data_IF_164018360006
#
_entry.id   IF_164018360006
#
_cell.length_a   1.000
_cell.length_b   1.000
_cell.length_c   1.000
_cell.angle_alpha   90.00
_cell.angle_beta   90.00
_cell.angle_gamma   90.00
#
_symmetry.space_group_name_H-M   'P 1'
#
loop_
_entity.id
_entity.type
_entity.pdbx_description
1 polymer ?
#
# COMPACT_ATOMS: atom_id res chain seq x y z
N UNK A 1 -5.16 54.64 -1.76
CA UNK A 1 -4.53 53.58 -1.29
C UNK A 1 -6.20 52.67 -0.65
N UNK A 2 -6.82 51.52 -1.63
CA UNK A 2 -7.56 50.72 -1.09
C UNK A 2 -7.01 50.02 -0.34
N UNK A 3 -7.38 49.62 0.81
CA UNK A 3 -6.99 48.15 1.14
C UNK A 3 -7.67 46.73 0.82
N UNK A 4 -6.85 46.05 0.16
CA UNK A 4 -7.37 44.84 -0.30
C UNK A 4 -8.07 44.15 1.13
N UNK A 5 -9.36 43.23 0.90
CA UNK A 5 -9.52 42.60 1.59
C UNK A 5 -8.95 41.28 2.07
N UNK A 6 -8.34 41.37 3.52
CA UNK A 6 -7.76 40.35 4.38
C UNK A 6 -8.30 38.91 3.96
N UNK A 7 -7.93 37.73 3.75
CA UNK A 7 -8.68 36.45 4.20
C UNK A 7 -8.88 35.42 3.02
N UNK A 8 -8.57 36.05 2.03
CA UNK A 8 -8.68 35.07 0.92
C UNK A 8 -7.22 33.77 0.77
N UNK A 9 -7.63 32.74 1.66
CA UNK A 9 -6.27 31.77 1.77
C UNK A 9 -5.90 31.31 0.36
N UNK A 10 -4.70 31.41 0.15
CA UNK A 10 -4.36 31.18 -1.06
C UNK A 10 -4.70 29.74 -1.58
N UNK A 11 -5.29 29.51 -2.80
CA UNK A 11 -6.12 28.03 -3.15
C UNK A 11 -4.50 27.38 -3.34
N UNK A 12 -4.25 26.19 -2.90
CA UNK A 12 -3.07 25.44 -3.54
C UNK A 12 -2.49 25.00 -4.59
N UNK A 13 -1.63 25.64 -4.91
CA UNK A 13 -1.22 25.03 -6.42
C UNK A 13 -0.50 23.73 -6.28
N UNK A 14 -1.04 22.80 -7.20
CA UNK A 14 -0.64 21.54 -7.33
C UNK A 14 0.97 21.89 -7.94
N UNK A 15 2.03 21.18 -7.52
CA UNK A 15 3.31 20.89 -7.56
C UNK A 15 3.76 19.58 -7.87
N UNK A 16 4.90 19.40 -8.61
CA UNK A 16 5.47 17.80 -8.94
C UNK A 16 7.38 18.59 -8.70
N UNK A 17 7.89 18.20 -8.68
CA UNK A 17 9.58 18.01 -8.69
C UNK A 17 10.35 17.25 -9.28
N UNK A 18 10.98 17.26 -10.65
CA UNK A 18 10.99 16.01 -11.10
C UNK A 18 12.96 16.11 -11.08
N UNK A 19 13.79 14.87 -10.99
CA UNK A 19 15.15 15.22 -10.81
C UNK A 19 15.44 14.64 -11.92
N UNK A 20 16.33 14.05 -12.69
CA UNK A 20 16.99 13.37 -14.06
C UNK A 20 18.34 13.52 -13.27
N UNK A 21 18.17 12.12 -12.88
CA UNK A 21 20.50 11.91 -12.16
C UNK A 21 20.47 12.58 -10.82
N UNK A 22 20.82 13.56 -11.41
CA UNK A 22 21.57 14.90 -10.29
C UNK A 22 20.71 16.59 -10.71
N UNK A 23 19.83 16.46 -11.78
CA UNK A 23 20.02 18.24 -12.26
C UNK A 23 17.94 17.56 -11.99
N UNK A 24 17.84 18.95 -11.47
CA UNK A 24 16.22 18.89 -11.34
C UNK A 24 15.88 19.78 -13.22
N UNK A 25 14.93 18.59 -13.34
CA UNK A 25 14.53 19.28 -14.78
C UNK A 25 13.02 20.15 -14.90
N UNK A 26 12.34 19.91 -13.34
CA UNK A 26 11.27 20.32 -13.29
C UNK A 26 10.27 21.41 -14.29
N UNK A 27 11.23 22.68 -14.37
CA UNK A 27 11.28 23.97 -14.92
C UNK A 27 10.99 23.57 -16.39
N UNK A 28 12.08 22.55 -17.20
CA UNK A 28 12.52 22.38 -18.47
C UNK A 28 10.93 21.94 -19.00
N UNK A 29 10.43 20.53 -18.18
CA UNK A 29 9.63 19.90 -18.82
C UNK A 29 8.06 20.74 -17.98
N UNK A 30 7.86 21.29 -17.24
CA UNK A 30 6.71 22.18 -16.96
C UNK A 30 5.35 22.87 -18.14
N UNK A 31 6.15 23.22 -19.29
CA UNK A 31 5.41 23.57 -20.50
C UNK A 31 5.01 22.70 -21.06
N UNK A 32 5.72 21.02 -20.71
CA UNK A 32 5.49 19.90 -22.37
C UNK A 32 4.49 19.13 -21.26
N UNK A 33 4.57 19.14 -19.74
CA UNK A 33 3.66 17.93 -18.69
C UNK A 33 2.47 17.79 -19.53
N UNK A 34 1.81 16.88 -19.67
CA UNK A 34 -0.05 16.46 -19.52
C UNK A 34 -0.10 16.20 -18.68
N UNK A 35 0.55 15.30 -18.14
CA UNK A 35 0.15 14.18 -16.75
C UNK A 35 1.97 14.22 -15.90
N UNK A 36 1.51 14.14 -14.65
CA UNK A 36 2.67 13.03 -13.74
C UNK A 36 1.79 11.80 -12.88
N UNK A 37 1.89 11.05 -12.64
CA UNK A 37 1.74 9.97 -12.18
C UNK A 37 2.31 9.45 -11.10
N UNK A 38 2.25 8.70 -10.09
CA UNK A 38 2.81 8.02 -8.95
C UNK A 38 2.00 7.02 -8.96
N UNK A 39 1.98 5.76 -8.85
CA UNK A 39 1.91 4.83 -8.37
C UNK A 39 2.61 4.08 -7.12
N UNK A 40 1.66 4.20 -5.80
CA UNK A 40 2.54 3.32 -4.74
C UNK A 40 1.64 1.80 -4.58
N UNK A 41 2.16 0.89 -4.06
CA UNK A 41 1.61 -0.23 -3.86
C UNK A 41 2.12 -1.23 -2.31
N UNK A 42 0.89 -1.55 -1.93
CA UNK A 42 1.66 -1.95 -0.60
C UNK A 42 2.43 -3.51 -0.36
N UNK A 43 2.16 -4.06 -1.54
CA UNK A 43 2.50 -5.46 -2.36
C UNK A 43 2.87 -5.98 -3.24
N UNK A 44 3.50 -7.15 -3.79
CA UNK A 44 3.06 -7.65 -5.20
C UNK A 44 3.56 -6.74 -6.48
N UNK A 45 3.78 -5.50 -6.28
CA UNK A 45 3.94 -4.98 -7.29
C UNK A 45 5.28 -3.78 -6.71
N UNK A 46 6.14 -3.20 -8.14
CA UNK A 46 7.05 -2.23 -7.54
C UNK A 46 6.05 -1.07 -7.61
N UNK A 47 6.65 0.50 -6.72
CA UNK A 47 5.73 1.52 -6.88
C UNK A 47 6.37 1.76 -8.87
N UNK A 48 6.04 2.62 -9.22
CA UNK A 48 5.79 3.25 -10.69
C UNK A 48 5.81 4.48 -10.86
N UNK A 49 6.18 5.44 -11.63
CA UNK A 49 6.01 6.34 -12.58
C UNK A 49 5.63 6.51 -13.43
N UNK A 50 4.68 7.44 -14.51
CA UNK A 50 4.36 8.17 -15.54
C UNK A 50 4.44 9.11 -15.63
N UNK A 51 5.45 9.76 -16.66
CA UNK A 51 5.35 11.13 -17.19
C UNK A 51 4.82 11.09 -18.84
N UNK A 52 3.87 11.78 -18.63
CA UNK A 52 3.32 11.83 -20.43
C UNK A 52 3.56 13.29 -20.73
N UNK A 53 4.25 13.62 -21.99
CA UNK A 53 4.76 15.02 -22.40
C UNK A 53 4.26 15.53 -23.68
N UNK A 54 3.78 16.37 -24.03
CA UNK A 54 3.51 16.68 -25.61
C UNK A 54 4.71 17.05 -26.25
N UNK A 55 5.06 15.85 -27.14
CA UNK A 55 6.02 16.25 -28.03
C UNK A 55 5.77 16.81 -29.95
N UNK A 56 4.81 18.35 -29.96
CA UNK A 56 4.34 18.43 -30.91
C UNK A 56 6.11 19.00 -31.97
N UNK A 57 7.03 18.98 -31.30
CA UNK A 57 8.31 19.48 -31.97
C UNK A 57 8.95 18.20 -32.24
N UNK A 58 8.96 17.09 -31.69
CA UNK A 58 9.54 15.97 -32.14
C UNK A 58 10.92 16.09 -30.77
N UNK A 59 10.74 17.11 -30.00
CA UNK A 59 12.19 16.93 -28.99
C UNK A 59 12.52 15.77 -28.17
N UNK A 60 11.19 15.07 -27.81
CA UNK A 60 11.41 13.98 -27.16
C UNK A 60 11.77 12.59 -27.42
N UNK A 61 11.39 12.79 -28.76
CA UNK A 61 12.11 10.96 -29.56
C UNK A 61 13.10 11.53 -30.38
N UNK A 62 13.72 13.25 -30.38
CA UNK A 62 15.31 13.43 -30.93
C UNK A 62 15.80 13.60 -30.11
N UNK A 63 16.59 15.06 -30.05
CA UNK A 63 17.65 15.32 -29.06
C UNK A 63 17.24 15.51 -27.85
N UNK A 64 16.56 15.18 -27.26
CA UNK A 64 15.96 15.17 -25.59
C UNK A 64 15.50 13.83 -25.29
N UNK A 65 15.87 12.85 -25.95
CA UNK A 65 15.08 11.14 -25.59
C UNK A 65 15.95 10.72 -24.27
N UNK A 66 15.18 10.42 -23.65
CA UNK A 66 15.65 9.63 -21.99
C UNK A 66 16.31 8.41 -22.56
N UNK A 67 17.38 8.36 -21.66
CA UNK A 67 18.09 7.04 -21.18
C UNK A 67 17.27 6.15 -20.69
N UNK A 68 17.25 4.66 -21.64
CA UNK A 68 16.42 3.68 -20.83
C UNK A 68 17.47 3.00 -19.61
N UNK A 69 17.27 2.89 -18.31
CA UNK A 69 18.01 2.61 -17.29
C UNK A 69 18.23 3.82 -16.50
N UNK A 70 18.20 5.48 -16.83
CA UNK A 70 18.29 6.56 -16.52
C UNK A 70 17.57 6.61 -15.22
N UNK A 71 18.34 7.29 -14.07
CA UNK A 71 17.13 7.73 -13.02
C UNK A 71 16.30 8.63 -12.73
N UNK A 72 15.00 8.72 -12.73
CA UNK A 72 14.55 9.58 -12.19
C UNK A 72 13.84 9.42 -10.37
N UNK A 73 13.93 11.12 -10.12
CA UNK A 73 13.37 11.19 -8.52
C UNK A 73 12.18 11.95 -9.06
N UNK A 74 10.68 11.52 -8.05
CA UNK A 74 9.86 12.45 -8.45
C UNK A 74 9.27 12.90 -6.83
N UNK A 75 8.70 13.92 -6.11
CA UNK A 75 8.08 14.34 -5.58
C UNK A 75 6.94 15.30 -5.98
N UNK A 76 5.57 14.87 -5.43
CA UNK A 76 4.17 15.34 -5.28
C UNK A 76 3.61 16.22 -4.00
N UNK A 77 3.08 16.98 -4.56
CA UNK A 77 2.21 17.78 -3.23
C UNK A 77 1.59 19.13 -3.65
N UNK A 78 1.66 20.02 -2.89
CA UNK A 78 1.25 21.56 -3.10
C UNK A 78 2.05 22.30 -2.74
N UNK A 79 2.35 23.29 -3.32
CA UNK A 79 3.40 24.67 -3.59
C UNK A 79 4.19 25.38 -2.04
N UNK A 80 2.76 25.12 -1.00
CA UNK A 80 3.07 25.75 0.62
C UNK A 80 3.06 24.51 1.60
N UNK A 81 3.38 23.49 1.12
CA UNK A 81 3.29 22.03 1.74
C UNK A 81 4.64 21.09 1.37
N UNK A 82 4.94 20.18 2.42
CA UNK A 82 5.91 19.37 2.23
C UNK A 82 5.62 18.38 1.33
N UNK A 83 6.54 17.90 0.06
CA UNK A 83 6.24 17.53 -0.72
C UNK A 83 6.20 15.61 -0.10
N UNK A 84 5.39 14.78 -0.66
CA UNK A 84 5.93 13.58 -0.99
C UNK A 84 7.02 13.24 -1.42
N UNK A 85 7.82 13.15 -0.81
CA UNK A 85 8.87 12.22 -1.41
C UNK A 85 8.73 10.49 -2.53
N UNK A 86 8.08 10.39 -3.80
CA UNK A 86 7.71 9.28 -4.19
C UNK A 86 9.17 8.06 -4.44
N UNK A 87 10.08 8.69 -4.35
CA UNK A 87 11.27 7.77 -4.75
C UNK A 87 12.20 7.78 -5.55
N UNK A 88 13.01 7.28 -6.16
CA UNK A 88 13.78 7.05 -7.62
C UNK A 88 13.32 5.52 -8.34
N UNK A 89 13.33 6.18 -9.25
CA UNK A 89 13.08 5.27 -10.50
C UNK A 89 13.98 4.94 -11.32
N UNK A 90 13.83 3.80 -12.21
CA UNK A 90 14.83 3.76 -13.38
C UNK A 90 14.09 3.88 -14.39
N UNK A 91 14.24 4.36 -16.00
CA UNK A 91 13.50 4.36 -16.89
C UNK A 91 13.36 2.83 -17.66
N UNK A 92 12.17 2.53 -17.84
CA UNK A 92 12.09 1.06 -18.38
C UNK A 92 11.43 1.45 -19.24
N UNK A 93 10.31 1.95 -19.49
CA UNK A 93 9.30 2.21 -20.95
C UNK A 93 9.68 3.56 -21.15
N UNK A 94 9.50 3.80 -22.67
CA UNK A 94 9.00 4.93 -23.45
C UNK A 94 8.47 4.61 -24.63
N UNK A 95 7.21 5.37 -24.88
CA UNK A 95 6.17 4.94 -25.52
C UNK A 95 6.03 6.20 -26.39
N UNK A 96 5.63 6.16 -27.61
CA UNK A 96 5.74 7.57 -28.61
C UNK A 96 3.77 6.92 -29.10
N UNK A 97 3.17 8.23 -28.69
CA UNK A 97 1.84 7.99 -29.84
C UNK A 97 1.65 9.61 -30.86
N UNK A 98 0.68 9.20 -31.68
CA UNK A 98 0.80 10.31 -32.43
C UNK A 98 -0.58 9.65 -33.72
N UNK A 99 -1.88 10.29 -33.75
CA UNK A 99 -2.11 11.70 -32.75
C UNK A 99 -2.85 11.46 -32.06
N UNK A 100 -2.83 12.49 -30.65
CA UNK A 100 -1.90 13.75 -30.41
C UNK A 100 -0.59 13.05 -30.37
N UNK A 101 0.54 13.97 -30.72
CA UNK A 101 2.01 13.73 -30.40
C UNK A 101 2.44 13.91 -29.49
N UNK A 102 2.64 12.76 -28.86
CA UNK A 102 3.16 12.64 -27.11
C UNK A 102 3.83 11.61 -26.83
N UNK A 103 4.95 11.60 -25.69
CA UNK A 103 5.81 11.05 -25.40
C UNK A 103 5.52 10.35 -23.89
N UNK A 104 5.08 9.21 -23.28
CA UNK A 104 4.91 8.49 -22.00
C UNK A 104 6.45 7.88 -22.12
N UNK A 105 6.71 8.35 -20.37
CA UNK A 105 8.09 8.01 -19.64
C UNK A 105 7.41 7.04 -18.34
N UNK A 106 8.06 6.08 -18.66
CA UNK A 106 7.58 5.12 -17.45
C UNK A 106 8.62 4.79 -16.72
N UNK A 107 8.68 4.41 -15.42
CA UNK A 107 9.92 4.45 -14.49
C UNK A 107 9.55 3.87 -13.46
N UNK A 108 9.92 2.11 -13.39
CA UNK A 108 10.03 1.24 -12.34
C UNK A 108 10.98 1.46 -10.83
N UNK A 109 10.30 1.48 -9.89
CA UNK A 109 11.13 1.84 -8.81
C UNK A 109 12.63 1.05 -8.51
N UNK A 110 13.30 1.91 -8.36
CA UNK A 110 14.69 2.05 -8.81
C UNK A 110 15.24 1.59 -7.57
N UNK A 111 16.03 0.68 -7.59
CA UNK A 111 16.95 -0.91 -6.83
C UNK A 111 18.33 -0.45 -6.91
N UNK A 112 19.64 0.22 -6.22
CA UNK A 112 20.67 -0.14 -6.56
C UNK A 112 21.24 -1.33 -6.38
N UNK A 113 21.55 -1.81 -7.63
CA UNK A 113 22.36 -3.15 -8.27
C UNK A 113 21.01 -3.80 -8.79
N UNK A 114 22.01 -4.03 -10.20
CA UNK A 114 21.81 -5.04 -11.10
C UNK A 114 21.58 -6.87 -10.53
N UNK A 115 22.17 -7.06 -9.28
CA UNK A 115 21.68 -8.28 -8.95
C UNK A 115 20.29 -8.78 -8.69
N UNK A 116 19.66 -7.97 -8.26
CA UNK A 116 17.91 -8.11 -8.53
C UNK A 116 17.22 -8.37 -9.28
N UNK A 117 17.71 -8.51 -9.94
CA UNK A 117 17.10 -8.96 -11.49
C UNK A 117 17.32 -10.43 -11.92
N UNK A 118 18.72 -10.67 -11.08
CA UNK A 118 19.01 -12.02 -11.51
C UNK A 118 18.68 -13.23 -10.96
N UNK A 119 18.21 -14.14 -11.84
CA UNK A 119 17.61 -15.42 -10.99
C UNK A 119 18.48 -16.44 -10.33
N UNK A 120 17.94 -16.70 -9.07
CA UNK A 120 19.12 -17.40 -8.29
C UNK A 120 18.00 -18.39 -7.89
N UNK A 121 19.07 -19.73 -7.79
CA UNK A 121 18.13 -20.89 -7.03
C UNK A 121 19.16 -21.39 -5.91
N UNK A 122 18.47 -21.04 -4.37
CA UNK A 122 19.08 -21.57 -3.66
C UNK A 122 18.29 -22.60 -2.56
N UNK A 123 18.51 -23.13 -1.70
CA UNK A 123 18.31 -23.57 -0.71
C UNK A 123 18.21 -23.22 0.76
N UNK A 124 16.95 -22.91 1.52
CA UNK A 124 17.52 -22.40 2.81
C UNK A 124 16.41 -23.72 3.99
N UNK A 125 17.45 -23.90 4.43
CA UNK A 125 16.95 -25.32 5.75
C UNK A 125 17.36 -25.19 7.25
N UNK A 126 15.88 -25.60 7.80
CA UNK A 126 16.34 -25.04 9.36
C UNK A 126 16.37 -23.85 9.90
N UNK A 127 15.46 -22.97 9.09
CA UNK A 127 15.91 -21.60 9.56
C UNK A 127 14.47 -20.78 10.01
N UNK A 128 14.77 -19.57 9.48
CA UNK A 128 13.46 -18.50 9.90
C UNK A 128 12.65 -17.56 9.07
N UNK A 129 11.95 -17.35 8.82
CA UNK A 129 11.62 -15.73 7.73
C UNK A 129 12.57 -14.46 7.81
N UNK A 130 12.62 -14.32 8.87
CA UNK A 130 13.18 -13.21 9.15
C UNK A 130 14.85 -13.45 8.90
N UNK A 131 15.51 -14.14 8.88
CA UNK A 131 16.58 -15.32 8.51
C UNK A 131 17.16 -15.17 6.53
N UNK A 132 15.79 -15.94 6.23
CA UNK A 132 16.01 -15.35 4.91
C UNK A 132 15.54 -13.95 4.41
N UNK A 133 14.89 -13.29 4.93
CA UNK A 133 14.77 -11.66 4.33
C UNK A 133 16.14 -11.47 4.61
N UNK A 134 16.72 -11.33 5.85
CA UNK A 134 18.10 -10.54 6.48
C UNK A 134 19.17 -11.12 5.57
N UNK A 135 19.23 -12.83 5.16
CA UNK A 135 20.06 -13.12 3.88
C UNK A 135 19.97 -12.06 2.85
N UNK A 136 19.08 -12.11 2.26
CA UNK A 136 18.62 -11.60 0.99
C UNK A 136 18.73 -9.95 0.81
N UNK A 137 18.23 -9.47 2.22
CA UNK A 137 18.67 -8.43 2.00
C UNK A 137 20.24 -8.08 1.65
N UNK A 138 21.16 -8.73 2.67
CA UNK A 138 22.65 -8.64 2.69
C UNK A 138 22.71 -8.73 1.50
N UNK A 139 22.64 -9.67 0.62
CA UNK A 139 23.36 -10.11 -0.84
C UNK A 139 22.84 -8.94 -1.59
N UNK A 140 21.93 -7.98 -1.44
CA UNK A 140 21.69 -6.84 -2.58
C UNK A 140 22.37 -6.03 -1.73
N UNK A 141 22.90 -5.63 -0.56
CA UNK A 141 22.90 -4.54 -0.27
C UNK A 141 21.91 -3.65 0.37
N UNK A 142 20.51 -4.19 0.64
CA UNK A 142 19.43 -3.48 1.59
C UNK A 142 19.37 -3.59 3.16
N UNK A 143 18.57 -2.92 3.63
CA UNK A 143 17.96 -2.77 4.90
C UNK A 143 16.91 -3.47 5.29
N UNK A 144 17.11 -4.49 5.89
CA UNK A 144 15.60 -4.84 6.44
C UNK A 144 14.76 -4.06 7.56
N UNK A 145 13.94 -3.84 6.92
CA UNK A 145 12.93 -3.10 7.60
C UNK A 145 11.89 -3.57 8.09
N UNK A 146 11.03 -3.55 9.46
CA UNK A 146 10.23 -3.99 9.70
C UNK A 146 10.18 -5.26 11.15
N UNK A 147 9.07 -5.42 11.88
CA UNK A 147 9.20 -6.50 12.49
C UNK A 147 8.65 -8.38 11.76
N UNK A 148 9.59 -9.14 12.14
CA UNK A 148 9.53 -10.30 11.44
C UNK A 148 9.18 -11.22 12.78
N UNK A 149 8.16 -11.74 12.83
CA UNK A 149 7.63 -12.68 13.93
C UNK A 149 8.69 -13.90 13.87
N UNK A 150 9.35 -14.50 15.10
CA UNK A 150 10.09 -15.86 15.02
C UNK A 150 9.13 -17.08 14.16
N UNK A 151 9.36 -17.28 12.86
CA UNK A 151 8.63 -18.39 12.68
C UNK A 151 9.63 -19.07 11.79
N UNK A 152 9.78 -20.69 12.23
CA UNK A 152 10.26 -21.31 12.04
C UNK A 152 10.05 -21.97 10.86
N UNK A 153 11.01 -22.15 9.87
CA UNK A 153 10.93 -22.52 8.61
C UNK A 153 12.50 -23.58 7.95
N UNK A 154 11.19 -24.97 7.89
CA UNK A 154 12.06 -26.36 7.67
C UNK A 154 13.12 -26.14 6.36
N UNK A 155 12.32 -26.03 5.53
CA UNK A 155 12.76 -25.78 3.95
C UNK A 155 11.89 -24.76 3.44
N UNK A 156 12.93 -23.95 2.83
CA UNK A 156 12.38 -22.90 1.53
C UNK A 156 13.10 -23.03 0.62
N UNK A 157 12.91 -22.90 -0.98
CA UNK A 157 14.11 -23.37 -2.47
C UNK A 157 13.18 -22.08 -3.08
N UNK A 158 14.26 -21.17 -3.24
CA UNK A 158 14.23 -20.36 -4.61
C UNK A 158 14.87 -21.24 -5.19
N UNK A 159 13.78 -21.12 -6.40
CA UNK A 159 14.33 -21.67 -8.11
C UNK A 159 13.96 -21.20 -8.91
N UNK A 160 15.02 -20.45 -9.64
CA UNK A 160 15.26 -20.48 -11.29
C UNK A 160 14.01 -18.88 -10.94
N UNK A 161 14.11 -18.23 -9.85
CA UNK A 161 13.61 -16.83 -9.34
C UNK A 161 14.32 -15.90 -9.22
N UNK A 162 14.31 -14.71 -9.29
CA UNK A 162 14.40 -13.26 -8.52
C UNK A 162 14.81 -13.14 -7.00
N UNK A 163 14.93 -12.30 -6.36
CA UNK A 163 15.01 -12.14 -5.29
C UNK A 163 13.34 -11.79 -4.78
N UNK A 164 13.14 -10.53 -5.69
CA UNK A 164 12.46 -9.99 -4.92
C UNK A 164 10.84 -10.36 -4.88
N UNK A 165 11.41 -11.56 -6.32
CA UNK A 165 9.84 -12.43 -6.46
C UNK A 165 9.98 -13.63 -5.00
N UNK A 166 10.74 -13.43 -5.10
CA UNK A 166 11.28 -15.02 -3.80
C UNK A 166 10.59 -14.48 -2.59
N UNK A 167 11.01 -12.99 -1.98
CA UNK A 167 10.62 -12.42 -0.73
C UNK A 167 8.94 -12.51 -0.71
N UNK A 168 9.06 -12.13 -2.38
CA UNK A 168 7.24 -11.74 -1.93
C UNK A 168 6.32 -12.88 -2.17
N UNK A 169 6.71 -14.19 -2.75
CA UNK A 169 6.24 -15.39 -2.44
C UNK A 169 6.03 -15.85 -1.04
N UNK A 170 7.17 -15.39 -0.24
CA UNK A 170 7.28 -16.03 1.32
C UNK A 170 6.81 -14.89 2.05
N UNK A 171 6.74 -13.75 1.54
CA UNK A 171 5.73 -12.95 2.83
C UNK A 171 4.25 -12.81 2.10
N UNK A 172 3.73 -12.85 1.44
CA UNK A 172 2.47 -13.71 1.08
C UNK A 172 1.58 -14.83 1.51
N UNK A 173 3.06 -15.81 1.65
CA UNK A 173 2.64 -17.21 2.60
C UNK A 173 2.37 -17.03 3.87
N UNK A 174 3.33 -16.11 4.55
CA UNK A 174 3.19 -15.89 5.85
C UNK A 174 2.45 -14.54 6.42
N UNK A 175 2.01 -14.07 5.46
CA UNK A 175 0.74 -12.73 5.71
C UNK A 175 1.47 -11.46 6.26
N UNK A 176 2.70 -11.26 5.13
CA UNK A 176 2.89 -10.25 5.13
C UNK A 176 3.06 -9.25 3.86
N UNK A 177 2.92 -8.10 4.26
CA UNK A 177 3.38 -6.96 2.88
C UNK A 177 4.68 -6.84 3.04
N UNK A 178 5.30 -6.93 1.39
CA UNK A 178 6.78 -7.22 1.05
C UNK A 178 6.86 -5.98 -0.21
N UNK A 179 7.62 -5.29 0.11
CA UNK A 179 7.90 -4.46 -0.89
C UNK A 179 9.17 -3.18 -0.33
N UNK A 180 9.82 -3.26 -1.80
CA UNK A 180 11.48 -2.44 -2.20
C UNK A 180 11.08 -0.71 -1.77
N UNK A 181 11.84 -0.52 -1.18
CA UNK A 181 11.75 0.64 -1.50
C UNK A 181 12.96 1.60 -1.23
N UNK A 182 14.08 1.69 -2.34
CA UNK A 182 15.28 2.72 -2.45
C UNK A 182 16.00 1.45 -1.88
N UNK A 183 16.95 1.66 -0.58
CA UNK A 183 18.05 0.68 0.09
C UNK A 183 17.51 -0.31 0.90
N UNK A 184 15.79 -0.48 1.39
CA UNK A 184 14.95 -0.89 2.25
C UNK A 184 14.21 -1.97 1.17
N UNK A 185 14.42 -2.80 2.11
CA UNK A 185 13.05 -4.30 1.72
C UNK A 185 12.66 -3.73 3.40
N UNK A 186 11.02 -3.92 3.06
CA UNK A 186 9.97 -3.92 4.10
C UNK A 186 9.43 -4.89 3.97
N UNK A 187 9.11 -5.45 5.35
CA UNK A 187 8.20 -6.55 5.85
C UNK A 187 7.38 -5.73 6.95
N UNK A 188 5.87 -5.66 6.56
CA UNK A 188 5.10 -5.29 7.67
C UNK A 188 4.03 -6.57 7.53
N UNK A 189 3.42 -6.91 8.45
CA UNK A 189 2.55 -7.87 8.86
C UNK A 189 1.23 -7.19 8.72
N UNK A 190 0.24 -7.88 7.98
CA UNK A 190 -1.09 -7.17 7.29
C UNK A 190 -1.96 -7.36 8.33
N UNK A 191 -2.07 -7.73 9.03
CA UNK A 191 -2.38 -8.30 10.58
C UNK A 191 -2.43 -6.79 11.51
N UNK A 192 -0.89 -6.21 11.36
CA UNK A 192 -0.77 -5.23 12.06
C UNK A 192 -1.27 -4.12 11.80
N UNK A 193 -0.98 -3.86 10.05
CA UNK A 193 -1.77 -2.74 9.45
C UNK A 193 -3.37 -2.82 9.54
N UNK A 194 -3.90 -4.31 9.80
CA UNK A 194 -5.55 -3.88 10.18
C UNK A 194 -5.92 -3.69 11.19
N UNK A 195 -5.01 -3.44 12.14
CA UNK A 195 -5.27 -2.69 13.81
C UNK A 195 -4.63 -1.58 13.78
N UNK A 196 -4.65 -0.66 12.82
CA UNK A 196 -4.06 0.48 13.17
C UNK A 196 -5.67 0.98 13.15
N UNK A 197 -5.50 2.48 13.48
CA UNK A 197 -6.39 3.45 13.17
C UNK A 197 -6.47 4.29 12.13
N UNK A 198 -7.56 4.65 11.68
CA UNK A 198 -8.14 5.47 10.52
C UNK A 198 -7.19 6.63 10.62
N UNK A 199 -6.50 7.17 9.25
CA UNK A 199 -5.71 8.26 9.55
C UNK A 199 -6.79 9.42 8.55
N UNK A 200 -7.67 8.65 8.15
CA UNK A 200 -8.53 10.01 7.38
C UNK A 200 -9.96 9.00 7.13
N UNK A 201 -10.91 9.92 7.21
CA UNK A 201 -12.48 9.39 7.18
C UNK A 201 -13.21 10.44 6.31
N UNK A 202 -13.67 9.92 5.26
CA UNK A 202 -14.26 10.09 3.70
C UNK A 202 -16.08 9.85 3.67
N UNK A 203 -16.28 10.77 3.65
CA UNK A 203 -17.83 10.82 3.36
C UNK A 203 -18.10 11.20 2.10
N UNK A 204 -19.11 10.63 1.09
CA UNK A 204 -19.37 10.54 -0.06
C UNK A 204 -19.39 12.16 -0.85
N UNK A 205 -19.61 13.15 0.56
CA UNK A 205 -19.28 14.65 -0.36
C UNK A 205 -17.52 14.88 -0.64
N UNK A 206 -16.65 14.29 0.30
CA UNK A 206 -15.27 14.25 0.33
C UNK A 206 -14.74 13.57 -0.87
N UNK A 207 -15.34 12.95 -2.04
CA UNK A 207 -15.10 11.96 -2.94
C UNK A 207 -15.78 12.57 -4.20
N UNK A 208 -14.57 12.57 -4.91
CA UNK A 208 -14.92 13.05 -6.74
C UNK A 208 -15.19 11.72 -7.57
N UNK A 209 -14.88 10.25 -7.15
CA UNK A 209 -15.25 8.68 -7.51
C UNK A 209 -15.09 8.38 -6.36
N UNK A 210 -15.84 7.14 -6.26
CA UNK A 210 -16.36 5.88 -5.59
C UNK A 210 -16.79 4.91 -6.08
N UNK A 211 -16.51 3.17 -5.82
CA UNK A 211 -17.02 2.49 -6.53
C UNK A 211 -16.16 1.25 -5.44
N UNK A 212 -17.06 0.67 -4.96
CA UNK A 212 -17.07 -0.32 -3.63
C UNK A 212 -17.92 -1.55 -4.09
N UNK A 213 -17.22 -2.66 -4.05
CA UNK A 213 -17.82 -4.07 -4.42
C UNK A 213 -17.92 -5.17 -3.31
N UNK A 214 -18.73 -5.79 -2.57
CA UNK A 214 -19.01 -6.66 -1.82
C UNK A 214 -19.52 -7.91 -2.46
N UNK A 215 -18.85 -8.87 -2.11
CA UNK A 215 -18.61 -10.47 -2.71
C UNK A 215 -19.00 -11.05 -1.96
N UNK A 216 -19.50 -12.37 -2.21
CA UNK A 216 -19.97 -13.41 -1.49
C UNK A 216 -18.38 -14.42 -1.71
N UNK A 217 -18.30 -13.99 -3.08
CA UNK A 217 -17.35 -15.47 -3.14
C UNK A 217 -15.71 -15.92 -2.41
N UNK A 218 -15.10 -14.49 -1.98
CA UNK A 218 -14.18 -14.69 -1.03
C UNK A 218 -14.59 -14.70 0.50
N UNK A 219 -15.49 -14.56 1.00
CA UNK A 219 -15.90 -15.02 2.73
C UNK A 219 -16.02 -16.78 2.36
N UNK A 220 -15.07 -16.91 3.52
CA UNK A 220 -14.40 -18.37 4.23
C UNK A 220 -14.55 -18.69 5.90
N UNK A 221 -15.59 -19.32 6.04
CA UNK A 221 -15.96 -19.75 7.48
C UNK A 221 -14.27 -20.44 8.02
N UNK A 222 -13.66 -21.02 7.38
CA UNK A 222 -12.40 -21.93 8.24
C UNK A 222 -11.59 -21.93 6.79
N UNK A 223 -10.24 -21.96 7.22
CA UNK A 223 -9.08 -22.35 6.66
C UNK A 223 -8.26 -23.71 6.69
N UNK A 224 -7.89 -24.34 5.80
CA UNK A 224 -7.86 -26.30 6.33
C UNK A 224 -6.34 -26.27 5.21
N UNK A 225 -5.40 -26.45 6.12
CA UNK A 225 -3.99 -27.05 5.41
C UNK A 225 -3.49 -28.48 5.74
N UNK A 226 -3.00 -28.65 4.69
CA UNK A 226 -2.68 -30.26 4.86
C UNK A 226 -1.20 -30.51 5.22
N UNK A 227 -1.03 -31.13 5.94
CA UNK A 227 0.67 -31.38 6.74
C UNK A 227 0.92 -32.93 6.86
N UNK A 228 1.89 -33.08 5.98
CA UNK A 228 2.64 -34.28 6.25
C UNK A 228 3.58 -34.78 6.94
N UNK A 229 3.13 -35.01 8.02
CA UNK A 229 4.39 -35.86 9.56
C UNK A 229 5.03 -37.32 8.74
N UNK A 230 6.31 -36.26 8.29
CA UNK A 230 7.55 -37.74 7.72
C UNK A 230 7.44 -38.43 8.92
N UNK A 231 7.58 -37.94 10.33
CA UNK A 231 7.71 -39.41 11.44
C UNK A 231 6.98 -40.32 11.84
N UNK A 232 5.83 -39.45 11.60
CA UNK A 232 4.45 -40.56 12.15
C UNK A 232 3.79 -40.84 10.87
N UNK A 233 4.25 -40.40 9.74
CA UNK A 233 3.65 -41.16 7.90
C UNK A 233 2.32 -40.87 8.06
N UNK A 234 1.72 -39.72 8.52
CA UNK A 234 0.50 -39.72 8.41
C UNK A 234 -0.06 -38.31 7.93
N UNK A 235 -1.19 -37.72 7.19
CA UNK A 235 -1.42 -36.88 6.60
C UNK A 235 -2.27 -36.12 7.95
N UNK A 236 -1.74 -35.17 8.30
CA UNK A 236 -2.48 -34.07 9.33
C UNK A 236 -3.25 -32.67 8.54
N UNK A 237 -4.06 -32.49 9.03
CA UNK A 237 -5.15 -31.46 8.54
C UNK A 237 -5.46 -30.52 9.74
N UNK A 238 -4.95 -29.39 9.45
CA UNK A 238 -4.96 -28.17 10.46
C UNK A 238 -6.01 -27.20 9.85
N UNK A 239 -7.54 -27.03 10.73
CA UNK A 239 -8.18 -25.74 10.70
C UNK A 239 -8.27 -24.97 11.22
N UNK A 240 -7.85 -23.51 10.91
CA UNK A 240 -8.68 -21.98 11.76
C UNK A 240 -9.82 -21.44 11.11
N UNK A 241 -10.41 -21.34 12.29
CA UNK A 241 -11.65 -20.57 12.23
C UNK A 241 -11.44 -19.17 11.47
N UNK A 242 -12.49 -18.54 11.15
CA UNK A 242 -12.38 -17.08 10.94
C UNK A 242 -13.05 -16.45 12.43
N UNK A 243 -12.61 -15.94 13.34
CA UNK A 243 -13.06 -15.21 14.28
C UNK A 243 -14.05 -13.84 13.53
N UNK A 244 -14.94 -13.92 13.59
CA UNK A 244 -15.71 -12.71 12.97
C UNK A 244 -16.74 -12.61 11.86
N UNK A 245 -16.79 -13.64 11.32
CA UNK A 245 -17.27 -13.66 10.24
C UNK A 245 -18.99 -14.06 10.24
N UNK A 246 -19.60 -13.05 11.19
CA UNK A 246 -20.96 -13.26 11.27
C UNK A 246 -21.41 -12.06 10.54
N UNK A 247 -22.65 -12.48 9.59
CA UNK A 247 -23.66 -11.96 9.05
C UNK A 247 -24.47 -11.01 9.92
N UNK A 248 -25.32 -10.56 9.81
CA UNK A 248 -26.01 -9.99 10.06
C UNK A 248 -26.95 -10.56 11.38
N UNK A 249 -27.04 -11.77 11.00
CA UNK A 249 -28.01 -12.28 12.56
C UNK A 249 -27.10 -13.35 13.18
N UNK A 250 -26.25 -13.15 13.49
CA UNK A 250 -24.89 -13.63 14.28
C UNK A 250 -24.21 -14.69 13.18
N UNK A 251 -24.95 -15.65 12.38
CA UNK A 251 -24.43 -16.62 11.70
C UNK A 251 -23.55 -16.38 10.42
N UNK A 252 -22.50 -17.57 10.24
CA UNK A 252 -21.54 -17.33 9.00
C UNK A 252 -22.05 -16.55 7.78
N UNK A 253 -21.72 -15.90 7.15
CA UNK A 253 -22.15 -15.69 5.75
C UNK A 253 -22.14 -16.94 4.37
N UNK A 254 -21.09 -17.56 5.48
CA UNK A 254 -20.65 -18.39 4.24
C UNK A 254 -20.08 -19.99 4.86
N UNK A 255 -20.64 -21.09 4.30
CA UNK A 255 -20.14 -22.05 4.74
C UNK A 255 -18.88 -22.67 4.46
N UNK A 256 -18.19 -22.14 3.50
CA UNK A 256 -17.20 -22.39 2.88
C UNK A 256 -15.97 -22.68 3.37
N UNK A 257 -15.17 -23.36 3.18
CA UNK A 257 -13.61 -24.34 3.90
C UNK A 257 -12.73 -23.32 2.17
N UNK A 258 -11.68 -22.71 2.70
CA UNK A 258 -10.44 -22.33 2.28
C UNK A 258 -9.61 -23.80 2.34
N UNK A 259 -9.29 -24.00 0.82
CA UNK A 259 -8.48 -25.50 1.10
C UNK A 259 -7.11 -25.08 0.45
N UNK A 260 -5.99 -24.42 1.43
CA UNK A 260 -4.64 -24.54 0.94
C UNK A 260 -4.58 -25.94 0.42
N UNK A 261 -3.31 -25.53 -0.88
CA UNK A 261 -2.16 -26.54 -0.93
C UNK A 261 -0.62 -26.13 -0.64
N UNK A 262 -0.30 -25.16 0.69
CA UNK A 262 0.79 -24.59 1.21
C UNK A 262 1.02 -25.70 2.21
N UNK A 263 2.24 -26.21 1.76
CA UNK A 263 3.11 -27.47 2.46
C UNK A 263 3.53 -26.89 3.79
N UNK A 264 3.19 -27.11 4.66
CA UNK A 264 3.82 -26.81 6.30
C UNK A 264 4.63 -27.93 6.57
N UNK A 265 5.57 -27.82 7.75
CA UNK A 265 6.39 -28.84 8.09
C UNK A 265 6.44 -29.25 9.86
N UNK A 266 5.17 -28.34 10.34
CA UNK A 266 5.03 -28.29 11.45
C UNK A 266 3.51 -27.46 11.70
N UNK A 267 3.05 -27.98 12.78
CA UNK A 267 1.73 -27.13 13.34
C UNK A 267 1.33 -25.50 13.52
N UNK A 268 2.43 -25.13 14.14
CA UNK A 268 2.96 -23.42 14.03
C UNK A 268 2.93 -23.46 12.57
N UNK A 269 3.87 -23.77 12.17
CA UNK A 269 3.44 -23.15 10.25
C UNK A 269 2.63 -23.39 9.55
N UNK A 270 1.55 -24.36 10.05
CA UNK A 270 0.76 -24.74 9.26
C UNK A 270 -0.97 -23.99 9.66
N UNK A 271 -0.64 -23.36 11.19
CA UNK A 271 -1.59 -22.41 11.68
C UNK A 271 -1.18 -20.89 11.00
N UNK A 272 -0.23 -20.72 11.25
CA UNK A 272 0.00 -19.34 10.50
C UNK A 272 0.18 -19.40 9.25
N UNK A 273 0.29 -19.94 7.91
CA UNK A 273 -0.39 -20.30 6.91
C UNK A 273 -1.39 -19.87 6.43
N UNK A 274 -2.41 -20.97 7.59
CA UNK A 274 -4.12 -20.64 7.26
C UNK A 274 -4.70 -19.87 7.89
N UNK A 275 -4.08 -19.00 8.79
CA UNK A 275 -4.56 -17.63 9.07
C UNK A 275 -4.54 -16.33 8.23
N UNK A 276 -3.18 -16.32 7.77
CA UNK A 276 -3.04 -15.53 6.83
C UNK A 276 -3.53 -15.57 5.41
N UNK A 277 -3.56 -16.68 4.78
CA UNK A 277 -4.26 -16.82 3.78
C UNK A 277 -6.18 -16.37 3.84
N UNK A 278 -6.42 -17.16 5.03
CA UNK A 278 -7.83 -16.63 5.49
C UNK A 278 -8.16 -15.02 5.57
N UNK A 279 -7.30 -14.91 6.28
CA UNK A 279 -7.38 -13.20 6.50
C UNK A 279 -7.30 -12.48 5.09
N UNK A 280 -6.29 -12.75 4.27
CA UNK A 280 -6.39 -12.47 2.88
C UNK A 280 -7.75 -12.26 1.94
N UNK A 281 -7.87 -13.55 1.86
CA UNK A 281 -9.49 -13.53 1.37
C UNK A 281 -10.19 -13.14 1.55
N UNK A 282 -10.47 -12.75 3.17
CA UNK A 282 -11.36 -12.17 3.86
C UNK A 282 -11.32 -10.72 3.26
N UNK A 283 -10.23 -10.22 3.69
CA UNK A 283 -10.08 -8.58 2.85
C UNK A 283 -10.15 -8.53 1.32
N UNK A 284 -10.50 -9.88 0.83
CA UNK A 284 -11.34 -9.82 -0.34
C UNK A 284 -12.20 -9.10 -0.89
N UNK A 285 -13.11 -9.65 0.14
CA UNK A 285 -14.44 -9.09 0.34
C UNK A 285 -14.97 -8.08 -0.33
N UNK A 286 -14.81 -6.90 0.40
CA UNK A 286 -14.76 -5.99 0.04
C UNK A 286 -13.91 -5.03 -0.29
N UNK A 287 -13.73 -4.99 -1.89
CA UNK A 287 -12.92 -4.03 -2.08
C UNK A 287 -13.19 -2.82 -2.95
N UNK A 288 -12.63 -1.62 -3.19
CA UNK A 288 -13.24 -0.82 -3.88
C UNK A 288 -11.86 0.25 -4.40
N UNK A 289 -12.50 1.06 -5.14
CA UNK A 289 -11.44 2.40 -5.71
C UNK A 289 -12.60 3.49 -4.76
N UNK A 290 -11.56 4.34 -4.42
CA UNK A 290 -12.06 5.59 -3.98
C UNK A 290 -11.10 6.76 -4.36
N UNK A 291 -11.82 8.51 -5.19
CA UNK A 291 -11.00 9.13 -5.76
C UNK A 291 -11.01 10.71 -4.89
N UNK A 292 -10.19 11.46 -4.47
CA UNK A 292 -9.93 12.07 -3.72
C UNK A 292 -9.08 13.28 -3.99
N UNK A 293 -10.20 14.24 -3.75
CA UNK A 293 -9.18 15.99 -4.34
C UNK A 293 -7.36 15.24 -3.67
N UNK A 294 -6.36 16.07 -4.87
CA UNK A 294 -4.79 15.08 -4.34
C UNK A 294 -4.66 15.58 -2.84
N UNK A 295 -4.22 14.16 -2.45
CA UNK A 295 -3.33 14.82 -0.77
C UNK A 295 -2.04 13.43 -0.39
N UNK A 296 -1.21 13.90 -0.45
CA UNK A 296 -0.03 13.36 -0.28
C UNK A 296 -0.02 12.69 0.71
N UNK A 297 -0.31 12.75 1.51
CA UNK A 297 -0.31 11.87 3.21
C UNK A 297 -0.73 10.69 2.62
N UNK A 298 -1.96 10.44 1.60
CA UNK A 298 -2.31 8.94 1.76
C UNK A 298 -1.61 8.11 0.75
N UNK A 299 -0.88 7.31 1.24
CA UNK A 299 0.04 5.94 1.27
C UNK A 299 -0.52 5.00 0.87
N UNK A 300 -0.04 3.82 0.31
CA UNK A 300 -0.43 2.49 0.56
C UNK A 300 -0.39 1.49 1.75
N UNK A 301 -0.97 1.00 2.67
CA UNK A 301 -0.74 0.43 3.97
C UNK A 301 -1.46 1.11 5.26
N UNK A 302 -1.76 2.26 4.57
CA UNK A 302 -2.96 3.24 5.74
C UNK A 302 -4.01 2.43 6.06
N UNK A 303 -4.84 3.02 7.13
CA UNK A 303 -6.52 2.57 7.51
C UNK A 303 -7.18 3.86 6.88
N UNK A 304 -8.13 3.41 6.39
CA UNK A 304 -8.58 4.49 6.01
C UNK A 304 -10.06 4.59 6.79
N UNK A 305 -11.08 5.68 6.91
CA UNK A 305 -12.52 5.36 7.73
C UNK A 305 -13.27 5.65 5.83
N UNK A 306 -14.81 4.88 6.09
CA UNK A 306 -15.39 5.52 5.49
C UNK A 306 -16.61 5.59 5.73
N UNK A 307 -17.52 6.59 5.37
CA UNK A 307 -18.97 6.50 6.50
C UNK A 307 -20.00 7.05 5.22
N UNK A 308 -21.32 7.25 6.15
CA UNK A 308 -22.24 7.76 5.45
C UNK A 308 -22.76 6.86 4.14
N UNK A 309 -22.36 5.70 4.07
CA UNK A 309 -22.34 4.48 2.85
C UNK A 309 -23.41 3.69 3.72
N UNK A 310 -23.70 3.53 4.54
CA UNK A 310 -24.68 2.40 5.25
C UNK A 310 -24.02 1.29 5.51
N UNK A 311 -24.53 0.26 5.16
CA UNK A 311 -23.95 -0.93 5.42
C UNK A 311 -22.13 -1.66 4.36
N UNK A 312 -21.73 -0.17 3.86
CA UNK A 312 -20.40 -0.08 3.27
C UNK A 312 -19.49 0.83 4.08
N UNK A 313 -19.84 1.65 5.30
CA UNK A 313 -19.28 2.07 6.38
C UNK A 313 -18.14 1.13 7.02
N UNK A 314 -16.68 1.65 7.51
CA UNK A 314 -16.46 1.29 8.40
C UNK A 314 -14.31 1.50 7.36
N UNK A 315 -14.31 0.91 8.23
CA UNK A 315 -12.45 0.81 8.34
C UNK A 315 -11.87 -0.46 6.82
N UNK A 316 -11.15 0.85 6.12
CA UNK A 316 -10.62 0.09 4.73
C UNK A 316 -9.02 0.13 4.76
N UNK A 317 -8.38 -0.98 4.22
CA UNK A 317 -7.10 -0.94 4.11
C UNK A 317 -6.49 -0.07 2.90
N UNK A 318 -5.98 0.79 2.80
CA UNK A 318 -5.55 1.17 1.35
C UNK A 318 -3.95 0.14 0.60
N UNK A 319 -4.47 -0.47 -0.61
CA UNK A 319 -4.07 -1.77 -1.18
C UNK A 319 -2.74 -0.73 -1.81
N UNK A 320 -3.59 0.29 -2.69
CA UNK A 320 -2.46 1.38 -3.32
C UNK A 320 -2.84 2.43 -3.68
N UNK A 321 -1.99 3.53 -4.03
CA UNK A 321 -2.21 5.17 -3.72
C UNK A 321 -2.10 5.71 -5.54
N UNK A 322 -2.68 5.69 -6.27
CA UNK A 322 -2.37 6.69 -7.15
C UNK A 322 -2.03 8.18 -7.28
N UNK A 323 -1.30 8.91 -7.37
CA UNK A 323 -0.69 9.86 -6.88
C UNK A 323 -1.25 10.96 -8.71
N UNK A 324 -2.16 11.87 -8.80
CA UNK A 324 -2.08 11.89 -10.45
C UNK A 324 -2.23 13.52 -10.36
N UNK A 325 -1.16 14.50 -11.24
CA UNK A 325 -1.13 15.72 -11.17
C UNK A 325 -1.46 15.60 -13.06
N UNK A 326 -2.19 16.78 -13.29
CA UNK A 326 -2.78 16.44 -14.96
C UNK A 326 -3.47 18.07 -15.06
N UNK A 327 -2.87 18.42 -16.08
CA UNK A 327 -2.88 20.17 -17.03
C UNK A 327 -4.23 20.23 -16.71
N UNK A 328 -5.25 19.36 -16.95
CA UNK A 328 -6.61 19.44 -17.16
C UNK A 328 -7.42 19.69 -15.78
N UNK A 329 -7.24 18.41 -15.00
CA UNK A 329 -7.96 17.86 -13.71
C UNK A 329 -7.47 18.31 -12.26
N UNK A 330 -6.49 19.15 -12.62
CA UNK A 330 -5.14 19.16 -11.31
C UNK A 330 -4.32 17.85 -10.71
N UNK A 331 -4.44 17.88 -9.12
CA UNK A 331 -4.10 17.02 -8.30
C UNK A 331 -4.99 16.26 -8.01
N UNK A 332 -5.38 14.65 -8.24
CA UNK A 332 -6.31 13.73 -7.67
C UNK A 332 -5.37 12.59 -6.72
N UNK A 333 -5.84 11.95 -5.85
CA UNK A 333 -5.55 10.22 -5.27
C UNK A 333 -6.66 9.84 -5.81
N UNK A 334 -6.28 8.78 -6.27
CA UNK A 334 -7.18 7.62 -6.38
C UNK A 334 -6.62 6.18 -5.62
N UNK A 335 -7.31 5.35 -4.70
CA UNK A 335 -7.21 4.59 -4.02
C UNK A 335 -8.09 3.62 -3.71
N UNK A 336 -6.94 2.45 -4.14
CA UNK A 336 -7.43 0.88 -4.14
C UNK A 336 -7.64 0.96 -2.52
N UNK A 337 -8.72 0.39 -2.21
CA UNK A 337 -8.97 -0.19 -0.95
C UNK A 337 -9.32 -1.54 -0.65
N UNK A 338 -9.53 -2.23 0.17
CA UNK A 338 -10.03 -3.57 1.13
C UNK A 338 -10.41 -3.00 2.64
N UNK A 339 -11.14 -3.73 2.64
CA UNK A 339 -12.22 -3.44 3.85
C UNK A 339 -11.65 -4.37 4.80
N UNK A 340 -11.55 -3.99 6.38
CA UNK A 340 -11.47 -4.83 7.57
C UNK A 340 -12.97 -5.61 7.63
N UNK A 341 -12.89 -6.59 8.32
CA UNK A 341 -14.11 -7.07 8.70
C UNK A 341 -14.37 -6.21 9.98
N UNK A 342 -15.76 -5.60 9.61
CA UNK A 342 -16.78 -5.19 10.51
C UNK A 342 -16.76 -6.19 11.78
N UNK A 343 -16.60 -5.50 13.41
CA UNK A 343 -16.51 -6.45 14.61
C UNK A 343 -18.57 -6.55 14.53
N UNK A 344 -18.62 -8.13 14.97
CA UNK A 344 -20.03 -8.48 14.82
C UNK A 344 -20.70 -7.10 15.45
N UNK A 345 -22.20 -6.87 15.44
CA UNK A 345 -22.93 -5.67 15.81
C UNK A 345 -23.46 -6.05 17.09
N UNK A 346 -23.06 -7.27 17.87
CA UNK A 346 -23.30 -7.13 19.57
C UNK A 346 -22.62 -7.09 20.33
N UNK A 347 -21.58 -6.58 19.99
CA UNK A 347 -20.06 -6.00 20.86
C UNK A 347 -19.82 -4.39 20.87
N UNK A 348 -20.66 -3.48 19.70
CA UNK A 348 -20.97 -2.29 19.73
C UNK A 348 -22.27 -1.69 20.62
N UNK A 349 -23.12 -2.45 20.23
CA UNK A 349 -24.52 -1.97 21.17
C UNK A 349 -23.93 -1.95 22.87
N UNK A 350 -23.23 -2.73 23.18
CA UNK A 350 -23.26 -2.61 24.75
C UNK A 350 -21.72 -1.75 25.45
N UNK A 351 -21.00 -1.30 24.56
CA UNK A 351 -20.30 0.26 24.70
C UNK A 351 -20.69 1.14 24.25
N UNK A 352 -21.99 1.72 23.70
CA UNK A 352 -22.32 2.56 23.16
C UNK A 352 -23.50 2.98 24.55
N UNK A 353 -24.11 2.00 25.46
CA UNK A 353 -25.10 2.21 26.05
C UNK A 353 -24.55 2.43 27.48
N UNK A 354 -23.05 2.49 27.87
CA UNK A 354 -22.64 2.57 29.17
C UNK A 354 -21.99 3.93 29.10
N UNK A 355 -21.54 4.86 27.37
CA UNK A 355 -20.95 6.13 27.29
C UNK A 355 -21.84 7.02 27.79
N UNK A 356 -22.86 6.81 27.61
CA UNK A 356 -24.15 8.27 28.20
C UNK A 356 -24.37 8.67 29.17
N UNK A 357 -22.99 8.76 30.43
CA UNK A 357 -23.20 9.82 31.14
C UNK A 357 -21.58 10.05 31.45
N UNK A 358 -21.15 11.28 31.13
CA UNK A 358 -20.32 12.36 31.74
C UNK A 358 -19.91 12.93 30.14
N UNK A 359 -20.53 14.07 29.79
CA UNK A 359 -19.96 14.69 28.69
C UNK A 359 -19.04 15.88 29.25
N UNK A 360 -17.79 15.48 29.81
CA UNK A 360 -16.77 16.47 30.06
C UNK A 360 -16.16 16.57 28.25
N UNK A 361 -16.39 18.00 28.08
CA UNK A 361 -15.64 18.14 26.46
C UNK A 361 -13.91 18.00 26.50
N UNK A 362 -13.51 17.43 26.16
CA UNK A 362 -12.57 16.60 24.90
C UNK A 362 -11.67 17.88 24.26
N UNK A 363 -10.77 18.66 24.71
CA UNK A 363 -10.06 19.36 23.92
C UNK A 363 -9.39 19.01 22.63
N UNK A 364 -9.41 19.51 21.28
CA UNK A 364 -9.20 18.88 20.20
C UNK A 364 -8.00 18.06 19.94
N UNK A 365 -8.13 16.94 19.60
CA UNK A 365 -7.19 15.62 19.59
C UNK A 365 -6.01 16.47 18.28
N UNK A 366 -4.48 16.51 18.52
CA UNK A 366 -3.53 16.82 17.68
C UNK A 366 -3.54 15.45 16.70
N UNK A 367 -3.79 15.88 15.52
CA UNK A 367 -3.50 15.09 14.31
C UNK A 367 -1.92 14.21 14.60
N UNK A 368 -2.09 13.50 14.48
CA UNK A 368 -0.54 12.27 14.98
C UNK A 368 -0.34 11.76 13.69
N UNK A 369 1.05 12.86 12.74
CA UNK A 369 1.49 12.28 11.72
C UNK A 369 2.12 11.05 11.51
N UNK A 370 2.11 9.99 11.09
CA UNK A 370 2.71 8.87 10.92
C UNK A 370 3.85 8.59 9.61
N UNK A 371 5.21 8.74 10.15
CA UNK A 371 5.98 8.60 8.99
C UNK A 371 7.11 7.38 9.29
N UNK A 372 8.67 7.38 8.67
CA UNK A 372 9.32 6.36 9.35
C UNK A 372 10.00 7.35 9.57
N UNK A 373 10.81 6.83 10.43
CA UNK A 373 11.51 7.61 11.60
C UNK A 373 12.90 7.10 11.59
N UNK A 374 13.89 7.75 11.26
CA UNK A 374 15.29 7.44 10.69
C UNK A 374 16.15 5.83 11.09
N UNK A 375 15.25 5.57 12.58
CA UNK A 375 15.55 4.37 12.52
C UNK A 375 14.84 3.13 11.70
N UNK A 376 14.08 3.45 11.16
CA UNK A 376 12.91 2.03 10.23
C UNK A 376 11.96 1.71 11.57
N UNK A 377 11.47 2.62 12.19
CA UNK A 377 9.76 2.44 12.78
C UNK A 377 8.29 3.26 12.21
N UNK A 378 7.51 2.90 11.84
CA UNK A 378 6.57 3.17 11.43
C UNK A 378 6.15 3.95 13.16
N UNK A 379 5.95 5.28 12.81
CA UNK A 379 5.91 6.13 14.26
C UNK A 379 5.52 7.79 13.73
N UNK A 380 4.94 8.06 14.71
CA UNK A 380 4.23 9.42 15.12
C UNK A 380 5.76 10.45 14.82
N UNK A 381 5.91 10.80 13.19
CA UNK A 381 6.26 11.88 12.96
C UNK A 381 6.52 13.84 13.03
N UNK A 382 5.24 13.83 13.52
CA UNK A 382 5.03 15.32 14.06
C UNK A 382 3.30 15.33 14.45
N UNK A 383 3.14 16.17 15.01
CA UNK A 383 1.88 16.73 15.43
C UNK A 383 1.72 17.85 15.06
N UNK A 384 0.54 18.01 13.81
CA UNK A 384 -0.28 19.14 13.13
C UNK A 384 -1.75 19.83 14.00
N UNK A 385 -1.47 21.18 13.62
CA UNK A 385 -2.82 21.86 14.73
C UNK A 385 -3.48 22.16 13.54
N UNK A 386 -4.43 21.13 13.56
CA UNK A 386 -5.59 21.17 12.17
C UNK A 386 -6.39 22.36 13.11
N UNK A 387 -6.97 23.15 13.20
CA UNK A 387 -7.89 24.04 13.07
C UNK A 387 -8.65 23.61 12.42
N UNK A 388 -10.04 23.22 12.69
CA UNK A 388 -11.58 22.73 11.76
C UNK A 388 -12.30 23.76 12.12
N UNK A 389 -12.54 24.92 11.67
CA UNK A 389 -13.51 26.12 11.20
C UNK A 389 -14.83 25.09 11.08
N UNK A 390 -16.09 24.84 11.85
CA UNK A 390 -17.39 24.78 11.89
C UNK A 390 -18.03 25.85 11.09
N UNK A 391 -18.53 25.67 9.67
CA UNK A 391 -19.29 26.60 9.76
C UNK A 391 -21.01 25.85 9.95
#
# INVERSE_FOLDING_TARGET
MTDAPDGLAAVPRPVFRLIYGQKDITSDLTPYVISVTYSDHLTGQSDEIEVVLEDTDGRWIGPWYPGKGDTLTLKVGYDNEPLLACGSFEIDEIEFSDPPSTVSIRGLGSWPGKPVRTRNSMGFEKTTLAAIAQHVAKRNGFTLTGKIRHIPIDRATQYGENDVAFLSKIADEYGYAFKVSGKRLIFTEIATLLAGDAVAVFAPQDMTGIRITDKINFVYKDAKVKHHDSKKKKLVVYGVQADGQVGETGKSTSSDTLKTTSRASDKATAQVKAESKLKKANLEQTTGAITVPGDPELVAGLMIGVENLGRLDGKYLVQSALHRIDRASGYTTELEIAREMPAPRGQAAKSASSASAKKKSAAPGKLQVYGVKEAGEVGVVGTSNAKVKKK
#
